data_IF_609758347494
#
_entry.id   IF_609758347494
#
_cell.length_a   1.000
_cell.length_b   1.000
_cell.length_c   1.000
_cell.angle_alpha   90.00
_cell.angle_beta   90.00
_cell.angle_gamma   90.00
#
_symmetry.space_group_name_H-M   'P 1'
#
loop_
_entity.id
_entity.type
_entity.pdbx_description
1 polymer ?
#
# COMPACT_ATOMS: atom_id res chain seq x y z
N UNK A 1 13.10 43.66 -28.53
CA UNK A 1 12.79 42.85 -27.19
C UNK A 1 12.39 41.55 -27.90
N UNK A 2 13.32 40.86 -27.02
CA UNK A 2 13.18 39.08 -26.64
C UNK A 2 12.48 38.65 -25.78
N UNK A 3 11.61 37.72 -26.33
CA UNK A 3 10.85 36.79 -25.05
C UNK A 3 11.42 35.89 -24.08
N UNK A 4 11.05 35.35 -22.87
CA UNK A 4 11.31 34.49 -22.43
C UNK A 4 10.43 34.33 -20.94
N UNK A 5 10.20 32.99 -21.68
CA UNK A 5 8.67 32.36 -20.80
C UNK A 5 9.87 31.70 -19.86
N UNK A 6 9.49 31.52 -18.82
CA UNK A 6 9.71 30.77 -17.76
C UNK A 6 8.86 29.47 -17.61
N UNK A 7 9.84 28.47 -18.04
CA UNK A 7 9.70 26.86 -17.45
C UNK A 7 9.52 26.86 -16.17
N UNK A 8 8.15 26.17 -15.65
CA UNK A 8 8.34 25.82 -14.27
C UNK A 8 9.30 24.14 -14.06
N UNK A 9 10.34 24.62 -12.90
CA UNK A 9 11.46 23.50 -13.08
C UNK A 9 9.98 22.58 -12.71
N UNK A 10 9.43 21.48 -12.92
CA UNK A 10 9.45 20.28 -12.20
C UNK A 10 10.85 19.53 -11.21
N UNK A 11 10.47 19.72 -10.22
CA UNK A 11 11.50 18.96 -8.72
C UNK A 11 11.22 17.84 -9.57
N UNK A 12 12.35 17.10 -9.67
CA UNK A 12 12.19 15.71 -9.67
C UNK A 12 11.88 15.07 -8.51
N UNK A 13 10.84 14.33 -8.73
CA UNK A 13 10.26 13.54 -7.73
C UNK A 13 11.53 13.05 -7.15
N UNK A 14 12.04 12.46 -6.17
CA UNK A 14 12.91 11.50 -5.41
C UNK A 14 12.11 10.12 -5.64
N UNK A 15 12.54 8.91 -6.28
CA UNK A 15 12.06 7.30 -6.01
C UNK A 15 11.21 7.29 -5.42
N UNK A 16 9.52 7.53 -5.12
CA UNK A 16 8.60 7.14 -4.25
C UNK A 16 9.24 5.80 -4.15
N UNK A 17 9.97 5.62 -2.97
CA UNK A 17 10.79 3.81 -2.69
C UNK A 17 9.09 2.84 -2.41
N UNK A 18 8.58 2.48 -3.41
CA UNK A 18 7.70 1.48 -3.68
C UNK A 18 6.84 0.72 -2.19
N UNK A 19 7.70 0.70 -1.46
CA UNK A 19 7.47 0.04 -0.19
C UNK A 19 7.24 1.00 1.10
N UNK A 20 7.26 2.49 0.88
CA UNK A 20 7.24 3.03 1.84
C UNK A 20 5.73 3.68 1.83
N UNK A 21 5.28 3.75 2.91
CA UNK A 21 3.58 4.07 3.02
C UNK A 21 3.79 6.11 3.15
N UNK A 22 2.54 6.24 2.39
CA UNK A 22 2.99 7.94 2.33
C UNK A 22 2.31 8.10 3.66
N UNK A 23 3.36 8.75 4.80
CA UNK A 23 2.96 9.44 5.96
C UNK A 23 2.20 10.79 5.56
N UNK A 24 2.29 11.28 4.37
CA UNK A 24 1.65 12.18 4.31
C UNK A 24 -0.40 12.09 4.56
N UNK A 25 -0.64 10.78 3.40
CA UNK A 25 -1.57 10.54 2.93
C UNK A 25 -2.42 9.85 4.55
N UNK A 26 -1.68 8.93 5.45
CA UNK A 26 -1.72 8.68 6.60
C UNK A 26 -2.56 9.36 7.37
N UNK A 27 -1.84 10.82 7.42
CA UNK A 27 -2.09 12.06 8.62
C UNK A 27 -3.62 12.24 7.92
N UNK A 28 -3.85 12.28 6.74
CA UNK A 28 -5.27 12.90 6.50
C UNK A 28 -6.31 12.18 6.80
N UNK A 29 -6.10 10.99 7.25
CA UNK A 29 -7.42 9.91 7.40
C UNK A 29 -7.75 10.21 8.93
N UNK A 30 -8.88 10.03 8.97
CA UNK A 30 -9.67 9.79 10.19
C UNK A 30 -9.21 9.03 11.32
N UNK A 31 -9.19 8.79 12.57
CA UNK A 31 -9.02 8.54 12.95
C UNK A 31 -9.75 6.69 13.13
N UNK A 32 -11.01 6.76 12.61
CA UNK A 32 -11.92 5.57 12.04
C UNK A 32 -11.27 4.81 11.10
N UNK A 33 -10.67 5.68 10.06
CA UNK A 33 -10.15 4.98 8.76
C UNK A 33 -8.50 4.10 9.24
N UNK A 34 -8.14 5.04 9.67
CA UNK A 34 -6.31 4.03 10.64
C UNK A 34 -6.99 3.21 11.43
N UNK A 35 -7.90 3.08 12.17
CA UNK A 35 -8.41 1.82 13.19
C UNK A 35 -8.99 0.95 11.87
N UNK A 36 -9.51 1.19 11.41
CA UNK A 36 -9.73 0.19 10.19
C UNK A 36 -8.71 -0.48 9.42
N UNK A 37 -7.93 -0.02 9.29
CA UNK A 37 -6.66 -0.01 8.58
C UNK A 37 -5.94 -1.59 9.14
N UNK A 38 -5.46 -1.03 10.66
CA UNK A 38 -5.68 -1.63 11.64
C UNK A 38 -5.96 -3.04 11.38
N UNK A 39 -7.20 -3.15 12.00
CA UNK A 39 -8.41 -4.05 12.19
C UNK A 39 -8.19 -5.03 10.34
N UNK A 40 -8.11 -4.54 9.27
CA UNK A 40 -7.75 -4.82 7.86
C UNK A 40 -6.47 -6.16 7.85
N UNK A 41 -5.72 -5.00 8.45
CA UNK A 41 -3.91 -5.43 8.61
C UNK A 41 -3.82 -6.66 9.27
N UNK A 42 -4.54 -6.62 10.71
CA UNK A 42 -4.91 -7.88 11.47
C UNK A 42 -5.45 -9.08 11.20
N UNK A 43 -6.96 -8.60 10.47
CA UNK A 43 -7.14 -9.88 9.77
C UNK A 43 -6.51 -10.72 8.42
N UNK A 44 -5.56 -9.91 7.83
CA UNK A 44 -4.57 -10.56 6.86
C UNK A 44 -3.61 -11.29 7.56
N UNK A 45 -2.99 -11.11 8.36
CA UNK A 45 -1.67 -11.35 9.11
C UNK A 45 -2.60 -12.84 9.67
N UNK A 46 -3.56 -12.58 10.37
CA UNK A 46 -4.58 -13.71 11.43
C UNK A 46 -4.66 -15.33 10.16
N UNK A 47 -4.91 -14.52 8.87
CA UNK A 47 -5.36 -15.28 7.69
C UNK A 47 -4.07 -16.43 6.80
N UNK A 48 -2.72 -15.33 7.07
CA UNK A 48 -1.61 -15.83 6.55
C UNK A 48 -0.19 -16.40 7.42
N UNK A 49 -1.63 -16.62 8.93
CA UNK A 49 -0.59 -17.31 10.23
C UNK A 49 0.51 -18.43 10.15
N UNK A 50 0.08 -19.50 8.70
CA UNK A 50 1.25 -20.69 8.90
C UNK A 50 2.58 -19.70 7.98
N UNK A 51 2.40 -18.76 7.15
CA UNK A 51 3.58 -17.90 6.38
C UNK A 51 4.14 -17.61 7.07
N UNK A 52 3.70 -16.75 8.04
CA UNK A 52 4.02 -16.03 9.05
C UNK A 52 5.05 -16.76 10.28
N UNK A 53 4.68 -17.92 10.36
CA UNK A 53 5.67 -19.16 11.32
C UNK A 53 6.56 -19.99 10.65
N UNK A 54 6.53 -19.73 9.46
CA UNK A 54 7.68 -20.15 8.43
C UNK A 54 8.70 -19.42 8.25
N UNK A 55 8.77 -18.28 8.02
CA UNK A 55 9.44 -16.68 8.16
C UNK A 55 9.28 -15.92 8.45
N UNK A 56 9.42 -14.87 9.53
CA UNK A 56 8.50 -14.05 10.07
C UNK A 56 9.18 -12.71 9.26
N UNK A 57 10.63 -12.80 9.82
CA UNK A 57 11.22 -11.97 8.61
C UNK A 57 10.49 -11.06 7.46
N UNK A 58 10.51 -12.53 6.54
CA UNK A 58 10.84 -12.30 5.39
C UNK A 58 9.01 -12.05 5.34
N UNK A 59 8.12 -12.59 6.06
CA UNK A 59 7.05 -12.39 6.08
C UNK A 59 6.25 -10.75 6.47
N UNK A 60 6.86 -10.06 7.02
CA UNK A 60 6.92 -8.56 7.62
C UNK A 60 7.53 -7.71 7.11
N UNK A 61 8.37 -8.17 5.89
CA UNK A 61 9.21 -7.66 5.06
C UNK A 61 8.40 -6.81 3.99
N UNK A 62 7.20 -8.65 3.53
CA UNK A 62 6.47 -8.41 2.48
C UNK A 62 5.31 -7.72 2.73
N UNK A 63 4.40 -8.32 3.88
CA UNK A 63 3.80 -7.02 4.27
C UNK A 63 3.61 -5.53 4.22
N UNK A 64 4.32 -5.35 4.45
CA UNK A 64 5.03 -3.93 4.91
C UNK A 64 5.03 -3.76 3.25
N UNK A 65 5.75 -4.01 2.02
CA UNK A 65 5.43 -3.73 0.95
C UNK A 65 3.99 -4.03 0.36
N UNK A 66 3.15 -4.35 1.22
CA UNK A 66 1.58 -5.08 0.43
C UNK A 66 0.84 -4.14 1.03
N UNK A 67 0.92 -3.48 2.66
CA UNK A 67 0.71 -2.40 3.11
C UNK A 67 0.98 -1.34 2.33
N UNK A 68 1.91 -0.79 1.84
CA UNK A 68 2.17 0.19 1.11
C UNK A 68 1.58 0.76 -0.15
N UNK A 69 2.01 -0.71 -0.97
CA UNK A 69 1.18 -0.77 -2.12
C UNK A 69 -0.24 -0.89 -2.21
N UNK A 70 -1.04 -1.28 -1.15
CA UNK A 70 -2.77 -1.13 -1.13
C UNK A 70 -2.98 0.37 -0.34
N UNK A 71 -2.32 0.73 0.50
CA UNK A 71 -2.69 2.65 0.89
C UNK A 71 -2.24 3.23 -0.17
N UNK A 72 -1.41 3.01 -1.21
CA UNK A 72 -1.03 4.14 -2.68
C UNK A 72 -2.56 3.73 -3.50
N UNK A 73 -2.46 2.77 -3.47
CA UNK A 73 -3.75 2.05 -4.24
C UNK A 73 -5.36 3.11 -3.32
N UNK A 74 -5.42 3.24 -2.07
CA UNK A 74 -6.72 3.63 -1.49
C UNK A 74 -6.70 4.70 -1.78
N UNK A 75 -5.21 5.62 -1.44
CA UNK A 75 -5.01 6.86 -1.49
C UNK A 75 -5.31 7.41 -2.73
N UNK A 76 -5.14 6.69 -3.95
CA UNK A 76 -5.81 7.54 -5.69
C UNK A 76 -7.25 7.24 -5.51
N UNK A 77 -7.47 6.34 -4.99
CA UNK A 77 -9.29 5.82 -5.37
C UNK A 77 -9.97 6.71 -4.59
N UNK A 78 -9.47 7.30 -3.40
CA UNK A 78 -10.24 8.28 -2.15
C UNK A 78 -9.90 10.03 -2.97
N UNK A 79 -8.76 10.24 -3.80
CA UNK A 79 -8.95 11.18 -4.28
C UNK A 79 -9.45 11.34 -5.56
N UNK A 80 -10.20 10.14 -6.18
CA UNK A 80 -11.06 10.50 -7.29
C UNK A 80 -12.33 11.17 -6.92
N UNK A 81 -12.80 12.01 -7.66
CA UNK A 81 -13.89 13.14 -7.46
C UNK A 81 -14.97 12.62 -7.77
N UNK A 82 -15.35 10.95 -7.68
CA UNK A 82 -16.42 9.99 -7.62
C UNK A 82 -16.19 9.41 -6.28
N UNK A 83 -15.13 9.79 -5.71
CA UNK A 83 -14.52 8.86 -4.27
C UNK A 83 -15.25 9.66 -3.22
N UNK A 84 -15.40 9.02 -2.11
CA UNK A 84 -16.53 9.26 -1.23
C UNK A 84 -14.67 9.38 0.33
N UNK A 85 -13.71 9.59 -0.16
CA UNK A 85 -12.86 9.89 0.84
C UNK A 85 -12.29 8.87 1.36
N UNK A 86 -12.22 8.65 2.94
CA UNK A 86 -11.71 7.84 3.68
C UNK A 86 -12.98 6.55 3.96
N UNK A 87 -14.13 6.71 2.99
CA UNK A 87 -14.97 5.41 2.92
C UNK A 87 -13.91 4.72 1.67
N UNK A 88 -14.13 5.14 0.56
CA UNK A 88 -13.61 4.77 -0.51
C UNK A 88 -11.92 4.44 -0.57
N UNK A 89 -11.41 5.00 0.53
CA UNK A 89 -9.91 4.38 0.98
C UNK A 89 -9.58 3.16 1.12
N UNK A 90 -10.55 3.07 2.67
CA UNK A 90 -10.89 1.65 3.42
C UNK A 90 -11.64 0.49 2.57
N UNK A 91 -12.09 0.95 1.99
CA UNK A 91 -12.97 -0.03 0.43
C UNK A 91 -11.59 -0.96 0.01
N UNK A 92 -11.07 0.38 -0.82
CA UNK A 92 -10.06 -0.25 -1.80
C UNK A 92 -8.87 -1.00 -0.87
N UNK A 93 -8.42 -0.36 0.36
CA UNK A 93 -7.43 -0.95 1.12
C UNK A 93 -8.28 -2.25 1.42
N UNK A 94 -8.88 -2.40 1.98
CA UNK A 94 -9.36 -4.15 2.77
C UNK A 94 -9.40 -5.07 0.76
N UNK A 95 -10.14 -4.59 -0.21
CA UNK A 95 -9.79 -4.97 -1.13
C UNK A 95 -8.11 -5.39 -1.90
N UNK A 96 -7.65 -4.63 -1.51
CA UNK A 96 -6.81 -4.70 -2.10
C UNK A 96 -5.33 -5.68 -1.30
N UNK A 97 -4.88 -5.45 0.06
CA UNK A 97 -4.07 -6.12 0.68
C UNK A 97 -4.01 -7.32 0.81
N UNK A 98 -5.54 -8.44 0.99
CA UNK A 98 -5.21 -9.65 0.95
C UNK A 98 -4.64 -10.07 -0.45
N UNK A 99 -5.14 -9.34 -1.61
CA UNK A 99 -4.90 -9.76 -2.72
C UNK A 99 -3.61 -9.73 -3.07
N UNK A 100 -2.60 -8.53 -3.09
CA UNK A 100 -1.43 -8.33 -2.75
C UNK A 100 -0.80 -9.44 -2.21
N UNK A 101 -1.00 -9.89 -0.77
CA UNK A 101 -0.39 -10.69 0.13
C UNK A 101 -0.70 -12.16 -0.66
N UNK A 102 -1.79 -12.49 -0.74
CA UNK A 102 -1.82 -13.83 -1.72
C UNK A 102 -0.92 -14.01 -2.85
N UNK A 103 -0.45 -13.33 -3.85
CA UNK A 103 -0.16 -12.89 -5.12
C UNK A 103 1.53 -13.08 -4.23
N UNK A 104 1.60 -12.10 -3.37
CA UNK A 104 3.34 -12.40 -2.88
C UNK A 104 3.62 -13.80 -2.36
N UNK A 105 2.79 -14.21 -1.35
CA UNK A 105 2.94 -15.62 -0.99
C UNK A 105 3.31 -16.78 -1.92
N UNK A 106 2.06 -16.84 -3.13
CA UNK A 106 2.38 -17.59 -4.33
C UNK A 106 3.51 -17.78 -4.81
N UNK A 107 3.97 -16.47 -5.11
CA UNK A 107 4.71 -15.88 -6.03
C UNK A 107 6.78 -16.68 -4.65
N UNK A 108 6.20 -16.44 -3.71
CA UNK A 108 7.32 -16.91 -2.95
C UNK A 108 7.61 -18.54 -3.04
N UNK A 109 6.21 -18.99 -2.71
CA UNK A 109 6.36 -20.84 -2.60
C UNK A 109 6.61 -21.23 -3.58
N UNK A 110 6.81 -20.07 -5.01
CA UNK A 110 6.39 -21.19 -5.96
C UNK A 110 8.13 -20.82 -6.50
N UNK A 111 9.15 -19.69 -5.66
CA UNK A 111 10.78 -19.37 -6.16
C UNK A 111 11.30 -20.39 -5.04
N UNK A 112 10.75 -20.79 -4.05
CA UNK A 112 11.06 -22.11 -3.15
C UNK A 112 11.15 -23.60 -3.41
N UNK A 113 10.46 -23.74 -4.31
CA UNK A 113 10.22 -25.36 -5.19
C UNK A 113 11.67 -25.07 -5.89
N UNK A 114 12.44 -26.17 -5.58
CA UNK A 114 13.45 -26.24 -6.79
C UNK A 114 12.86 -27.23 -8.21
N UNK A 115 13.62 -26.55 -9.08
CA UNK A 115 13.21 -27.72 -11.08
C UNK A 115 13.63 -29.07 -10.48
#
# INVERSE_FOLDING_TARGET
MPAKGLKTASKPQAPEREDVLNAHAISTLSAGAVSAMSAVGAAVIKKHKAALARNADWFWHMFAKCEAKAARLAEQAAHDPAGCGDATFIETYARQLPKLMTVALDAHEKALKPK
#
